data_IF_296414680400
#
_entry.id   IF_296414680400
#
_cell.length_a   1.000
_cell.length_b   1.000
_cell.length_c   1.000
_cell.angle_alpha   90.00
_cell.angle_beta   90.00
_cell.angle_gamma   90.00
#
_symmetry.space_group_name_H-M   'P 1'
#
loop_
_entity.id
_entity.type
_entity.pdbx_description
1 polymer ?
#
# COMPACT_ATOMS: atom_id res chain seq x y z
N UNK A 1 -21.17 -9.40 -13.43
CA UNK A 1 -21.74 -7.80 -13.09
C UNK A 1 -20.36 -6.97 -12.82
N UNK A 2 -20.75 -6.02 -13.07
CA UNK A 2 -19.70 -4.31 -12.74
C UNK A 2 -19.05 -4.85 -11.40
N UNK A 3 -19.60 -4.53 -10.60
CA UNK A 3 -19.45 -4.70 -9.14
C UNK A 3 -18.64 -5.76 -9.27
N UNK A 4 -18.57 -6.61 -9.52
CA UNK A 4 -17.97 -8.62 -8.92
C UNK A 4 -16.75 -7.87 -10.05
N UNK A 5 -16.79 -7.04 -11.22
CA UNK A 5 -15.17 -7.39 -11.77
C UNK A 5 -14.58 -6.08 -10.64
N UNK A 6 -15.19 -5.24 -9.98
CA UNK A 6 -14.19 -4.57 -9.19
C UNK A 6 -13.79 -4.91 -8.39
N UNK A 7 -14.93 -5.71 -7.49
CA UNK A 7 -14.16 -6.38 -6.54
C UNK A 7 -12.78 -7.32 -6.90
N UNK A 8 -13.16 -7.78 -8.13
CA UNK A 8 -11.86 -8.99 -8.53
C UNK A 8 -10.78 -8.46 -9.16
N UNK A 9 -10.80 -7.28 -9.69
CA UNK A 9 -9.92 -6.32 -9.67
C UNK A 9 -9.08 -6.13 -8.41
N UNK A 10 -9.99 -5.40 -7.04
CA UNK A 10 -9.19 -5.35 -6.21
C UNK A 10 -8.47 -6.64 -5.08
N UNK A 11 -9.09 -7.78 -5.37
CA UNK A 11 -8.32 -8.80 -5.23
C UNK A 11 -6.63 -9.02 -6.00
N UNK A 12 -7.36 -8.89 -7.38
CA UNK A 12 -5.84 -9.00 -8.19
C UNK A 12 -4.96 -7.93 -7.44
N UNK A 13 -5.31 -7.21 -7.22
CA UNK A 13 -4.60 -5.60 -6.84
C UNK A 13 -3.70 -6.01 -5.78
N UNK A 14 -4.71 -6.95 -4.63
CA UNK A 14 -3.83 -7.40 -3.14
C UNK A 14 -2.56 -8.46 -3.49
N UNK A 15 -3.37 -9.22 -4.70
CA UNK A 15 -1.67 -10.09 -5.03
C UNK A 15 -0.59 -9.36 -5.24
N UNK A 16 -0.73 -8.74 -6.27
CA UNK A 16 0.15 -7.81 -6.96
C UNK A 16 1.16 -7.00 -6.23
N UNK A 17 0.24 -5.97 -5.02
CA UNK A 17 1.19 -5.75 -4.13
C UNK A 17 1.68 -6.22 -2.77
N UNK A 18 1.02 -7.37 -2.56
CA UNK A 18 1.51 -8.41 -1.63
C UNK A 18 2.96 -9.02 -2.04
N UNK A 19 2.86 -9.52 -3.34
CA UNK A 19 4.04 -10.16 -3.97
C UNK A 19 5.08 -9.13 -4.23
N UNK A 20 4.52 -7.93 -4.61
CA UNK A 20 5.79 -6.73 -4.76
C UNK A 20 6.63 -6.64 -3.57
N UNK A 21 5.92 -6.52 -2.56
CA UNK A 21 6.28 -6.35 -0.65
C UNK A 21 7.28 -7.75 -0.70
N UNK A 22 6.80 -8.61 -0.78
CA UNK A 22 7.38 -9.99 -0.31
C UNK A 22 8.57 -10.54 -1.70
N UNK A 23 8.41 -9.84 -2.83
CA UNK A 23 9.89 -9.99 -3.38
C UNK A 23 10.87 -9.03 -3.45
N UNK A 24 10.36 -7.77 -2.98
CA UNK A 24 11.27 -6.71 -2.17
C UNK A 24 11.88 -7.30 -1.03
N UNK A 25 11.23 -7.80 0.05
CA UNK A 25 11.76 -8.61 1.52
C UNK A 25 12.93 -9.36 0.86
N UNK A 26 12.24 -10.31 0.17
CA UNK A 26 13.38 -11.48 -0.45
C UNK A 26 14.83 -10.57 -1.11
N UNK A 27 14.51 -9.93 -2.08
CA UNK A 27 15.44 -9.57 -2.90
C UNK A 27 16.40 -8.73 -1.78
N UNK A 28 16.10 -7.87 -1.19
CA UNK A 28 16.61 -6.61 -0.55
C UNK A 28 17.40 -7.65 1.10
N UNK A 29 17.21 -9.18 1.34
CA UNK A 29 17.54 -9.84 2.18
C UNK A 29 18.94 -10.50 1.66
N UNK A 30 19.29 -10.55 0.61
CA UNK A 30 20.50 -11.18 -0.42
C UNK A 30 21.68 -10.36 0.01
N UNK A 31 21.20 -9.01 0.26
CA UNK A 31 22.39 -8.15 0.82
C UNK A 31 22.68 -8.70 2.28
N UNK A 32 22.99 -9.78 2.77
CA UNK A 32 23.93 -9.79 3.85
C UNK A 32 25.25 -8.92 4.43
N UNK A 33 25.42 -7.79 4.85
CA UNK A 33 26.51 -7.34 5.26
C UNK A 33 27.18 -7.96 7.03
N UNK A 34 27.81 -8.80 6.53
CA UNK A 34 28.46 -9.59 7.54
C UNK A 34 29.69 -8.60 7.84
N UNK A 35 30.02 -7.51 9.03
CA UNK A 35 30.76 -6.71 9.23
C UNK A 35 30.84 -7.54 10.81
N UNK A 36 31.65 -8.65 11.06
CA UNK A 36 32.84 -8.39 12.49
C UNK A 36 34.18 -7.95 12.13
N UNK A 37 34.15 -6.84 13.40
CA UNK A 37 35.51 -6.22 13.40
C UNK A 37 35.50 -6.39 14.88
N UNK A 38 36.91 -6.78 14.91
CA UNK A 38 37.67 -6.56 16.16
C UNK A 38 38.15 -5.42 16.41
N UNK A 39 37.52 -4.99 18.19
CA UNK A 39 38.25 -3.37 18.41
C UNK A 39 38.22 -1.96 18.07
N UNK A 40 37.54 -1.50 18.59
CA UNK A 40 37.35 0.11 19.00
C UNK A 40 36.06 0.98 17.83
N UNK A 41 35.00 1.33 18.42
CA UNK A 41 34.28 2.61 18.17
C UNK A 41 33.18 2.16 17.20
N UNK A 42 31.60 2.17 17.94
CA UNK A 42 30.75 1.91 17.62
C UNK A 42 29.60 2.85 16.79
N UNK A 43 29.45 2.37 15.23
CA UNK A 43 28.58 3.01 14.65
C UNK A 43 27.96 2.48 13.61
N UNK A 44 26.41 3.09 13.68
CA UNK A 44 25.88 2.33 12.95
C UNK A 44 25.30 2.98 11.35
N UNK A 45 25.83 2.63 10.45
CA UNK A 45 25.39 2.99 9.34
C UNK A 45 24.78 1.84 8.12
N UNK A 46 23.60 2.68 7.81
CA UNK A 46 22.74 1.34 6.52
C UNK A 46 23.18 2.27 5.35
N UNK A 47 23.56 1.23 4.35
CA UNK A 47 23.98 1.79 2.69
C UNK A 47 23.37 0.59 2.01
N UNK A 48 23.05 0.76 0.98
CA UNK A 48 22.73 0.00 -0.07
C UNK A 48 23.60 0.50 -1.06
N UNK A 49 24.40 -0.47 -1.40
CA UNK A 49 25.52 -0.51 -3.05
C UNK A 49 24.67 -0.52 -4.46
N UNK A 50 24.13 -0.25 -5.02
CA UNK A 50 24.09 -0.24 -6.81
C UNK A 50 24.93 0.73 -7.32
N UNK A 51 26.17 0.05 -7.43
CA UNK A 51 27.23 0.81 -8.66
C UNK A 51 28.15 2.04 -7.64
N UNK A 52 29.39 1.79 -7.41
CA UNK A 52 30.55 2.63 -8.03
C UNK A 52 30.64 4.03 -7.40
N UNK A 53 31.54 4.53 -6.31
CA UNK A 53 32.38 5.48 -6.73
C UNK A 53 32.42 6.30 -5.09
N UNK A 54 33.54 6.49 -5.00
CA UNK A 54 33.95 7.22 -3.52
C UNK A 54 33.55 8.38 -3.09
N UNK A 55 33.36 8.69 -1.82
CA UNK A 55 32.54 9.89 -1.33
C UNK A 55 33.55 11.04 -1.29
N UNK A 56 33.01 12.07 -2.01
CA UNK A 56 33.56 13.93 -1.49
C UNK A 56 32.05 14.79 -1.64
N UNK A 57 31.66 15.18 -0.56
CA UNK A 57 30.94 16.50 -1.04
C UNK A 57 29.50 16.51 -2.00
N UNK A 58 28.33 15.88 -1.54
CA UNK A 58 27.28 16.11 -2.60
C UNK A 58 25.88 16.41 -1.82
N UNK A 59 25.31 17.54 -1.61
CA UNK A 59 24.55 17.51 -0.83
C UNK A 59 23.40 17.09 -1.98
N UNK A 60 22.63 15.95 -0.58
CA UNK A 60 21.35 15.20 -0.77
C UNK A 60 20.56 15.95 -1.72
N UNK A 61 20.58 16.00 -2.87
CA UNK A 61 19.34 16.61 -3.97
C UNK A 61 18.32 15.28 -4.00
N UNK A 62 17.51 15.03 -3.37
CA UNK A 62 16.16 14.43 -3.44
C UNK A 62 15.46 14.78 -4.89
N UNK A 63 15.64 14.10 -6.02
CA UNK A 63 14.60 14.43 -7.07
C UNK A 63 13.25 13.70 -6.56
N UNK A 64 12.29 14.90 -5.94
CA UNK A 64 11.35 14.11 -6.41
C UNK A 64 10.48 14.29 -7.64
N UNK A 65 10.58 12.95 -8.17
CA UNK A 65 10.18 12.86 -9.89
C UNK A 65 8.34 13.75 -9.62
N UNK A 66 8.78 14.80 -10.47
CA UNK A 66 7.54 15.73 -10.39
C UNK A 66 6.30 14.66 -11.26
N UNK A 67 6.64 13.58 -11.59
CA UNK A 67 5.20 13.08 -12.14
C UNK A 67 4.56 12.11 -10.91
N UNK A 68 3.07 12.19 -11.52
CA UNK A 68 1.75 11.84 -10.56
C UNK A 68 2.28 10.67 -10.42
N UNK A 69 1.61 10.40 -9.09
CA UNK A 69 1.84 8.89 -8.49
C UNK A 69 0.42 7.57 -8.76
N UNK A 70 0.91 7.62 -10.25
CA UNK A 70 0.07 6.70 -11.00
C UNK A 70 -0.63 5.62 -10.00
N UNK A 71 0.50 4.91 -9.65
CA UNK A 71 0.47 3.69 -9.28
C UNK A 71 -0.83 3.89 -7.80
N UNK A 72 -0.34 4.87 -6.95
CA UNK A 72 -1.23 5.45 -5.86
C UNK A 72 -2.79 5.62 -6.67
N UNK A 73 -2.68 6.34 -7.09
CA UNK A 73 -3.83 7.28 -8.22
C UNK A 73 -5.52 5.86 -8.55
N UNK A 74 -4.27 4.91 -8.85
CA UNK A 74 -4.83 3.31 -9.68
C UNK A 74 -5.22 3.02 -8.32
N UNK A 75 -4.60 2.53 -7.31
CA UNK A 75 -5.23 2.12 -5.94
C UNK A 75 -5.88 2.58 -5.34
N UNK A 76 -6.12 3.98 -5.40
CA UNK A 76 -7.13 4.60 -4.77
C UNK A 76 -8.43 4.89 -5.92
N UNK A 77 -8.31 5.36 -7.37
CA UNK A 77 -9.49 4.51 -7.99
C UNK A 77 -10.29 3.29 -8.22
N UNK A 78 -9.62 2.10 -8.05
CA UNK A 78 -10.29 0.83 -7.49
C UNK A 78 -10.83 0.41 -6.32
N UNK A 79 -10.33 0.97 -5.11
CA UNK A 79 -11.12 1.35 -3.94
C UNK A 79 -12.10 2.25 -3.58
N UNK A 80 -12.32 3.18 -4.05
CA UNK A 80 -13.12 3.78 -4.02
C UNK A 80 -14.39 3.05 -4.61
N UNK A 81 -14.23 3.06 -6.17
CA UNK A 81 -15.07 2.48 -7.23
C UNK A 81 -15.45 1.23 -6.48
N UNK A 82 -14.33 0.18 -5.91
CA UNK A 82 -15.53 -1.27 -5.28
C UNK A 82 -15.79 -0.65 -3.87
N UNK A 83 -15.39 0.18 -2.85
CA UNK A 83 -16.11 -0.02 -1.49
C UNK A 83 -17.05 0.87 -1.11
N UNK A 84 -16.55 2.32 -1.94
CA UNK A 84 -17.63 3.36 -1.80
C UNK A 84 -18.95 3.53 -2.54
N UNK A 85 -18.95 2.91 -3.96
CA UNK A 85 -19.68 3.31 -5.04
C UNK A 85 -21.18 2.91 -4.64
N UNK A 86 -21.10 1.99 -3.80
CA UNK A 86 -22.97 1.62 -2.91
C UNK A 86 -23.27 2.27 -2.31
N UNK A 87 -22.13 3.11 -1.21
CA UNK A 87 -22.93 4.21 -0.34
C UNK A 87 -22.71 5.46 -0.78
N UNK A 88 -22.30 5.87 -2.07
CA UNK A 88 -22.23 7.22 -2.54
C UNK A 88 -23.86 7.10 -3.54
N UNK A 89 -23.85 6.09 -4.02
CA UNK A 89 -25.23 5.68 -4.97
C UNK A 89 -26.57 5.89 -3.85
N UNK A 90 -26.68 4.74 -2.84
CA UNK A 90 -27.49 5.21 -1.98
C UNK A 90 -28.06 6.21 -1.23
N UNK A 91 -26.42 7.25 -1.15
CA UNK A 91 -27.26 8.49 -0.63
C UNK A 91 -27.56 9.78 -1.40
N UNK A 92 -27.14 9.71 -2.62
CA UNK A 92 -27.41 10.11 -3.77
C UNK A 92 -28.94 9.99 -3.74
N UNK A 93 -29.50 8.96 -3.49
CA UNK A 93 -30.98 8.73 -3.81
C UNK A 93 -31.79 9.27 -2.75
N UNK A 94 -31.05 9.18 -1.94
CA UNK A 94 -31.96 9.96 -0.61
C UNK A 94 -32.19 11.75 -0.42
N UNK A 95 -31.06 11.82 -1.29
CA UNK A 95 -31.18 13.29 -1.39
C UNK A 95 -32.18 14.44 -2.59
N UNK A 96 -32.84 15.47 -2.26
CA UNK A 96 -33.75 16.01 -2.83
C UNK A 96 -33.29 17.13 -3.42
N UNK A 97 -32.25 17.28 -3.89
CA UNK A 97 -31.14 18.24 -4.79
C UNK A 97 -30.15 18.45 -4.84
N UNK A 98 -29.64 19.04 -6.51
CA UNK A 98 -28.34 18.40 -6.96
C UNK A 98 -27.36 18.70 -6.48
N UNK A 99 -27.77 20.24 -5.41
CA UNK A 99 -26.78 20.66 -5.02
C UNK A 99 -26.26 20.12 -3.38
N UNK A 100 -27.10 19.67 -2.85
CA UNK A 100 -27.23 18.79 -1.35
C UNK A 100 -26.33 17.30 -1.92
N UNK A 101 -26.40 16.44 -3.11
CA UNK A 101 -25.57 15.58 -3.84
C UNK A 101 -23.90 16.16 -3.82
N UNK A 102 -23.95 17.10 -4.57
CA UNK A 102 -22.18 17.68 -4.66
C UNK A 102 -21.90 17.81 -3.87
N UNK A 103 -22.36 18.05 -2.59
CA UNK A 103 -22.14 18.72 -0.95
C UNK A 103 -21.63 17.76 -0.35
N UNK A 104 -22.64 16.39 -0.80
CA UNK A 104 -22.15 14.93 -0.29
C UNK A 104 -20.64 14.66 -0.52
N UNK A 105 -20.80 14.30 -2.22
CA UNK A 105 -19.81 14.06 -2.56
C UNK A 105 -18.84 15.18 -1.91
N UNK A 106 -18.90 16.03 -1.91
CA UNK A 106 -17.11 16.74 -1.51
C UNK A 106 -17.17 16.15 -0.26
N UNK A 107 -17.71 16.17 0.49
CA UNK A 107 -18.12 15.71 2.25
C UNK A 107 -17.29 14.61 2.25
N UNK A 108 -18.05 13.81 2.21
CA UNK A 108 -17.21 12.54 1.86
C UNK A 108 -15.88 12.17 1.15
N UNK A 109 -15.84 12.58 -0.15
CA UNK A 109 -14.47 12.63 -0.43
C UNK A 109 -13.06 13.50 0.50
N UNK A 110 -13.39 14.30 0.85
CA UNK A 110 -12.78 15.09 1.81
C UNK A 110 -12.70 14.49 3.26
N UNK A 111 -13.23 14.18 3.87
CA UNK A 111 -13.28 12.94 4.45
C UNK A 111 -12.55 11.41 4.73
N UNK A 112 -12.36 11.17 3.16
CA UNK A 112 -11.74 9.83 3.15
C UNK A 112 -10.72 10.47 2.49
N UNK A 113 -10.58 10.94 2.23
CA UNK A 113 -8.98 11.38 1.95
C UNK A 113 -8.32 11.78 3.25
N UNK A 114 -8.83 12.73 4.17
CA UNK A 114 -8.05 13.00 5.56
C UNK A 114 -8.31 11.28 6.47
N UNK A 115 -9.41 10.74 6.60
CA UNK A 115 -9.41 9.87 7.20
C UNK A 115 -8.02 8.46 6.52
N UNK A 116 -7.80 8.11 5.30
CA UNK A 116 -6.48 7.87 4.53
C UNK A 116 -5.29 8.19 4.77
N UNK A 117 -5.21 9.50 4.55
CA UNK A 117 -4.26 10.56 5.32
C UNK A 117 -3.87 10.31 6.86
N UNK A 118 -4.89 9.94 7.85
CA UNK A 118 -4.45 9.84 9.42
C UNK A 118 -4.44 8.35 9.73
N UNK A 119 -5.00 7.31 9.04
CA UNK A 119 -4.62 5.98 9.39
C UNK A 119 -3.46 5.83 8.37
N UNK A 120 -2.98 6.03 7.61
CA UNK A 120 -1.55 6.22 6.85
C UNK A 120 -0.49 6.64 8.19
N UNK A 121 -0.98 7.91 8.58
CA UNK A 121 0.34 8.62 9.44
C UNK A 121 0.29 7.20 10.49
N UNK A 122 -0.94 6.95 11.40
CA UNK A 122 -0.56 6.15 12.47
C UNK A 122 -0.16 4.67 12.37
N UNK A 123 -0.27 4.02 10.76
CA UNK A 123 0.39 2.83 11.13
C UNK A 123 1.75 3.13 10.68
N UNK A 124 2.29 4.06 9.75
CA UNK A 124 3.48 4.74 9.06
C UNK A 124 4.46 4.94 10.04
N UNK A 125 4.50 5.06 11.65
CA UNK A 125 4.71 5.95 12.09
C UNK A 125 5.50 4.75 13.23
N UNK A 126 4.65 4.14 13.31
CA UNK A 126 5.54 2.48 14.21
C UNK A 126 6.12 2.02 12.93
N UNK A 127 5.80 1.48 11.87
CA UNK A 127 6.85 0.97 11.00
C UNK A 127 7.93 1.68 10.64
N UNK A 128 7.73 3.04 10.70
CA UNK A 128 9.28 3.37 10.71
C UNK A 128 10.07 3.02 11.39
N UNK A 129 9.72 3.57 13.03
CA UNK A 129 10.75 3.37 14.14
C UNK A 129 11.02 1.71 14.16
N UNK A 130 10.24 0.56 14.00
CA UNK A 130 10.51 -0.36 13.67
C UNK A 130 11.56 -0.64 13.09
N UNK A 131 11.84 0.53 11.56
CA UNK A 131 12.67 -0.39 10.68
C UNK A 131 14.16 0.35 10.92
N UNK A 132 13.81 0.98 11.92
CA UNK A 132 15.31 2.10 12.20
C UNK A 132 15.87 1.18 13.38
N UNK A 133 15.02 0.21 14.43
CA UNK A 133 15.34 0.33 15.81
C UNK A 133 15.65 -1.36 15.76
N UNK A 134 14.61 -2.19 15.32
CA UNK A 134 14.41 -3.66 15.12
C UNK A 134 14.27 -4.30 13.87
N UNK A 135 15.53 -4.20 13.33
CA UNK A 135 15.16 -4.89 12.05
C UNK A 135 14.35 -5.83 11.22
N UNK A 136 14.57 -7.25 12.36
CA UNK A 136 14.50 -8.34 12.24
C UNK A 136 12.27 -7.98 13.13
N UNK A 137 11.84 -7.30 13.81
CA UNK A 137 10.66 -7.05 13.58
C UNK A 137 9.99 -6.10 12.41
N UNK A 138 10.48 -5.42 11.87
CA UNK A 138 10.44 -4.74 10.68
C UNK A 138 10.10 -5.67 9.77
N UNK A 139 10.99 -6.56 9.17
CA UNK A 139 10.99 -7.78 8.37
C UNK A 139 10.18 -8.97 8.51
N UNK A 140 9.68 -9.42 9.61
CA UNK A 140 8.56 -9.96 10.14
C UNK A 140 7.70 -8.87 10.08
N UNK A 141 7.44 -7.95 10.52
CA UNK A 141 5.71 -7.37 10.09
C UNK A 141 5.46 -7.19 8.54
N UNK A 142 6.67 -6.66 8.22
CA UNK A 142 6.31 -6.52 6.38
C UNK A 142 5.88 -7.83 5.70
N UNK A 143 7.04 -8.69 6.01
CA UNK A 143 6.03 -10.16 5.88
C UNK A 143 5.02 -10.73 5.64
N UNK A 144 4.13 -10.53 7.39
CA UNK A 144 3.13 -10.52 7.65
C UNK A 144 1.77 -9.92 6.94
N UNK A 145 1.84 -8.75 6.58
CA UNK A 145 1.42 -7.67 5.67
C UNK A 145 1.41 -8.56 4.44
N UNK A 146 2.65 -8.31 3.69
CA UNK A 146 2.58 -9.14 2.48
C UNK A 146 1.92 -10.65 2.32
N UNK A 147 2.57 -11.95 3.01
CA UNK A 147 1.52 -12.76 3.10
C UNK A 147 -0.03 -12.50 3.18
N UNK A 148 -0.76 -11.84 4.52
CA UNK A 148 -1.69 -11.33 4.40
C UNK A 148 -2.84 -10.43 3.50
N UNK A 149 -1.52 -9.88 2.59
CA UNK A 149 -2.33 -9.42 1.69
C UNK A 149 -2.80 -9.89 0.45
N UNK A 150 -2.00 -10.97 0.26
CA UNK A 150 -1.81 -12.26 -1.34
C UNK A 150 -2.92 -13.13 -0.42
N UNK A 151 -3.09 -13.76 0.47
CA UNK A 151 -3.87 -14.69 0.95
C UNK A 151 -5.52 -14.10 0.67
N UNK A 152 -5.60 -12.93 1.24
CA UNK A 152 -6.84 -12.11 1.23
C UNK A 152 -7.15 -11.67 -0.09
N UNK A 153 -6.36 -11.24 -1.37
CA UNK A 153 -6.72 -11.61 -2.57
C UNK A 153 -6.91 -12.61 -3.10
N UNK A 154 -6.24 -13.64 -2.86
CA UNK A 154 -6.82 -15.19 -3.60
C UNK A 154 -8.05 -15.56 -2.69
N UNK A 155 -8.13 -15.22 -2.17
CA UNK A 155 -9.65 -15.28 -0.89
C UNK A 155 -10.60 -15.00 -1.82
N UNK A 156 -10.43 -13.31 -2.05
CA UNK A 156 -11.83 -12.73 -2.25
C UNK A 156 -11.71 -13.27 -4.25
N UNK A 157 -10.22 -13.26 -4.67
CA UNK A 157 -10.62 -14.43 -6.44
C UNK A 157 -11.58 -15.21 -6.16
N UNK A 158 -11.11 -16.28 -5.32
CA UNK A 158 -11.53 -17.43 -5.11
C UNK A 158 -13.54 -17.33 -5.27
N UNK A 159 -13.42 -16.69 -3.79
CA UNK A 159 -14.75 -16.11 -3.56
C UNK A 159 -15.86 -15.90 -4.41
N UNK A 160 -15.30 -15.02 -5.18
CA UNK A 160 -16.27 -14.28 -5.93
C UNK A 160 -16.10 -15.03 -7.59
N UNK A 161 -15.02 -16.09 -7.62
CA UNK A 161 -14.96 -16.80 -9.21
C UNK A 161 -16.31 -18.38 -8.79
N UNK A 162 -15.85 -18.72 -7.28
CA UNK A 162 -16.58 -19.95 -7.46
C UNK A 162 -18.02 -19.54 -6.52
N UNK A 163 -18.48 -19.21 -5.85
CA UNK A 163 -19.41 -18.89 -5.31
C UNK A 163 -20.51 -17.96 -5.68
N UNK A 164 -20.23 -16.18 -6.60
CA UNK A 164 -20.77 -15.69 -6.96
C UNK A 164 -20.86 -15.47 -8.17
N UNK A 165 -20.03 -16.56 -9.19
CA UNK A 165 -20.42 -16.77 -10.65
C UNK A 165 -21.21 -18.11 -10.81
N UNK A 166 -21.63 -19.32 -9.97
CA UNK A 166 -22.04 -20.62 -9.84
C UNK A 166 -23.51 -20.46 -9.24
N UNK A 167 -23.87 -19.40 -8.08
CA UNK A 167 -25.08 -19.20 -7.75
C UNK A 167 -25.51 -18.17 -8.41
N UNK A 168 -25.23 -17.44 -9.45
CA UNK A 168 -26.02 -16.37 -10.62
C UNK A 168 -25.86 -16.64 -11.90
N UNK A 169 -25.69 -18.09 -12.18
CA UNK A 169 -25.82 -19.01 -13.18
C UNK A 169 -27.01 -19.76 -13.32
#
# INVERSE_FOLDING_TARGET
GLGQALETGVGIMLIVLGADVLRRLVRDRIHFHVHRHDLETEHVHAHSHSGEGRHADSPHHHEHSKRLPLRALAVGVMHGLAGSAALVVLSLQAVPSIALGLGYIALFGAGSILGMALLSFVIAVPLKFSAVYLASVHQTITALVGIFSCALGVFMVVEIGYLKTLLLA
#
